data_IF_395628248696
#
_entry.id   IF_395628248696
#
_cell.length_a   1.000
_cell.length_b   1.000
_cell.length_c   1.000
_cell.angle_alpha   90.00
_cell.angle_beta   90.00
_cell.angle_gamma   90.00
#
_symmetry.space_group_name_H-M   'P 1'
#
loop_
_entity.id
_entity.type
_entity.pdbx_description
1 polymer ?
#
# COMPACT_ATOMS: atom_id res chain seq x y z
N UNK A 1 -26.96 33.30 62.57
CA UNK A 1 -25.76 32.90 62.06
C UNK A 1 -25.74 31.66 60.79
N UNK A 2 -26.77 31.97 60.22
CA UNK A 2 -26.12 31.62 58.58
C UNK A 2 -24.75 31.09 57.81
N UNK A 3 -24.14 29.82 57.89
CA UNK A 3 -23.43 29.43 57.41
C UNK A 3 -23.76 29.18 55.63
N UNK A 4 -23.49 30.23 55.26
CA UNK A 4 -23.31 29.07 53.69
C UNK A 4 -22.06 28.90 53.16
N UNK A 5 -21.99 27.68 53.28
CA UNK A 5 -21.01 26.46 52.59
C UNK A 5 -21.59 26.57 50.88
N UNK A 6 -20.33 27.05 50.25
CA UNK A 6 -19.96 27.43 48.87
C UNK A 6 -18.93 25.96 48.28
N UNK A 7 -19.95 24.74 48.46
CA UNK A 7 -19.44 23.84 47.90
C UNK A 7 -19.17 23.85 46.14
N UNK A 8 -17.82 24.36 45.98
CA UNK A 8 -16.95 24.23 44.32
C UNK A 8 -16.76 23.09 44.25
N UNK A 9 -17.97 22.82 43.21
CA UNK A 9 -17.94 21.76 42.08
C UNK A 9 -17.06 21.72 41.36
N UNK A 10 -15.52 21.15 41.44
CA UNK A 10 -14.59 21.17 40.53
C UNK A 10 -14.46 19.65 39.58
N UNK A 11 -15.43 20.29 37.92
CA UNK A 11 -15.23 19.27 37.55
C UNK A 11 -14.02 19.66 37.01
N UNK A 12 -13.57 18.10 37.08
CA UNK A 12 -12.75 17.64 36.42
C UNK A 12 -12.47 17.00 34.52
N UNK A 13 -12.31 17.93 34.04
CA UNK A 13 -12.48 17.35 32.86
C UNK A 13 -11.19 16.59 32.23
N UNK A 14 -11.67 15.09 32.54
CA UNK A 14 -10.94 14.13 32.17
C UNK A 14 -10.80 14.49 30.33
N UNK A 15 -9.93 14.90 29.84
CA UNK A 15 -9.55 15.22 28.23
C UNK A 15 -9.08 13.80 28.04
N UNK A 16 -10.18 12.83 28.26
CA UNK A 16 -9.55 11.43 27.24
C UNK A 16 -8.71 11.61 26.00
N UNK A 17 -7.26 11.51 25.72
CA UNK A 17 -6.61 11.45 24.63
C UNK A 17 -7.14 10.12 24.08
N UNK A 18 -7.83 10.12 23.12
CA UNK A 18 -7.88 8.66 22.40
C UNK A 18 -7.23 8.52 21.64
N UNK A 19 -6.33 7.35 22.57
CA UNK A 19 -5.19 7.05 21.57
C UNK A 19 -5.57 6.08 20.46
N UNK A 20 -5.55 6.59 19.82
CA UNK A 20 -5.51 5.99 17.85
C UNK A 20 -5.21 4.72 18.23
N UNK A 21 -6.04 3.20 18.18
CA UNK A 21 -5.59 2.38 18.13
C UNK A 21 -4.43 1.66 16.67
N UNK A 22 -4.50 2.82 16.33
CA UNK A 22 -3.41 3.00 14.87
C UNK A 22 -1.95 3.41 15.22
N UNK A 23 -1.55 3.62 16.76
CA UNK A 23 -0.03 4.13 16.82
C UNK A 23 0.50 2.64 16.99
N UNK A 24 1.73 2.79 15.55
CA UNK A 24 2.17 1.82 15.43
C UNK A 24 2.16 0.97 14.12
N UNK A 25 1.53 1.29 13.56
CA UNK A 25 0.91 0.83 11.89
C UNK A 25 1.47 1.52 10.99
N UNK A 26 2.27 0.95 10.00
CA UNK A 26 2.74 1.65 9.00
C UNK A 26 1.68 1.92 8.13
N UNK A 27 1.02 3.39 7.76
CA UNK A 27 0.72 4.35 6.70
C UNK A 27 1.52 3.95 5.26
N UNK A 28 0.85 4.53 4.51
CA UNK A 28 1.31 4.17 2.86
C UNK A 28 1.85 5.63 2.81
N UNK A 29 1.40 6.50 3.50
CA UNK A 29 1.96 7.79 3.47
C UNK A 29 3.69 7.79 3.86
N UNK A 30 3.76 6.84 5.29
CA UNK A 30 4.70 6.85 5.39
C UNK A 30 6.20 6.28 4.69
N UNK A 31 5.31 5.30 4.33
CA UNK A 31 6.00 4.52 2.99
C UNK A 31 6.67 4.90 1.63
N UNK A 32 5.90 5.76 1.64
CA UNK A 32 6.13 7.24 0.54
C UNK A 32 7.07 7.81 0.34
N UNK A 33 8.17 7.40 1.63
CA UNK A 33 9.60 8.63 1.75
C UNK A 33 10.48 7.92 0.75
N UNK A 34 11.57 8.64 0.32
CA UNK A 34 12.58 8.21 -0.64
C UNK A 34 13.46 7.48 -0.23
N UNK A 35 13.54 7.30 1.27
CA UNK A 35 14.29 5.97 2.07
C UNK A 35 13.62 4.42 1.24
N UNK A 36 12.36 4.45 1.37
CA UNK A 36 11.81 3.22 0.88
C UNK A 36 11.26 3.03 -0.62
N UNK A 37 11.56 3.77 -1.43
CA UNK A 37 11.89 3.68 -3.16
C UNK A 37 12.93 3.12 -3.15
N UNK A 38 12.74 2.13 -3.96
CA UNK A 38 13.41 1.19 -4.80
C UNK A 38 13.27 1.00 -6.43
N UNK A 39 11.99 1.06 -6.82
CA UNK A 39 11.45 1.59 -8.50
C UNK A 39 10.96 2.64 -8.64
N UNK A 40 11.57 3.47 -9.89
CA UNK A 40 11.13 4.29 -10.40
C UNK A 40 11.38 3.69 -12.28
N UNK A 41 10.41 3.66 -13.12
CA UNK A 41 10.03 3.29 -14.48
C UNK A 41 9.08 3.99 -14.64
N UNK A 42 8.93 4.03 -16.36
CA UNK A 42 8.48 4.26 -16.91
C UNK A 42 7.86 2.39 -18.21
N UNK A 43 6.92 2.55 -18.26
CA UNK A 43 6.21 1.70 -19.07
C UNK A 43 5.12 2.36 -20.05
N UNK A 44 4.45 1.20 -21.86
CA UNK A 44 3.84 2.28 -22.23
C UNK A 44 2.07 1.12 -21.86
N UNK A 45 2.28 0.13 -20.64
CA UNK A 45 0.71 -0.10 -20.48
C UNK A 45 0.30 1.14 -20.00
N UNK A 46 -1.24 0.71 -19.90
CA UNK A 46 -2.51 1.48 -19.29
C UNK A 46 -2.93 0.96 -18.64
N UNK A 47 -3.41 1.33 -17.14
CA UNK A 47 -3.74 1.05 -16.09
C UNK A 47 -4.90 -0.47 -15.94
N UNK A 48 -5.49 -0.05 -17.42
CA UNK A 48 -6.54 -1.48 -17.67
C UNK A 48 -5.89 -2.99 -17.87
N UNK A 49 -5.15 -2.74 -18.57
CA UNK A 49 -3.76 -3.51 -18.51
C UNK A 49 -3.43 -4.08 -17.53
N UNK A 50 -2.85 -3.24 -16.84
CA UNK A 50 -2.01 -3.80 -15.14
C UNK A 50 -3.52 -4.27 -14.61
N UNK A 51 -4.70 -3.92 -14.52
CA UNK A 51 -5.85 -4.61 -13.72
C UNK A 51 -6.01 -6.26 -14.03
N UNK A 52 -6.02 -6.18 -15.30
CA UNK A 52 -6.35 -7.45 -15.67
C UNK A 52 -5.06 -8.45 -15.39
N UNK A 53 -3.50 -8.17 -15.80
CA UNK A 53 -2.30 -9.14 -15.66
C UNK A 53 -2.81 -8.98 -13.91
N UNK A 54 -2.84 -8.25 -13.34
CA UNK A 54 -2.71 -8.83 -11.63
C UNK A 54 -3.98 -9.80 -11.51
N UNK A 55 -5.10 -9.95 -11.97
CA UNK A 55 -6.10 -10.68 -12.13
C UNK A 55 -5.35 -12.53 -12.29
N UNK A 56 -4.99 -12.25 -13.61
CA UNK A 56 -3.53 -13.88 -14.22
C UNK A 56 -2.98 -13.87 -13.43
N UNK A 57 -2.43 -12.79 -12.83
CA UNK A 57 -1.35 -13.42 -11.74
C UNK A 57 -1.80 -13.87 -10.55
N UNK A 58 -2.80 -13.28 -10.24
CA UNK A 58 -3.61 -13.94 -9.16
C UNK A 58 -3.73 -15.50 -9.01
N UNK A 59 -4.21 -15.80 -10.01
CA UNK A 59 -4.74 -17.47 -10.71
C UNK A 59 -3.04 -18.03 -10.62
N UNK A 60 -2.39 -17.50 -11.39
CA UNK A 60 -1.02 -18.32 -11.51
C UNK A 60 -0.05 -18.39 -10.20
N UNK A 61 -0.33 -17.22 -9.32
CA UNK A 61 0.53 -17.59 -8.24
C UNK A 61 0.22 -16.94 -6.80
N UNK A 62 0.64 -17.58 -5.53
CA UNK A 62 0.20 -17.50 -4.33
C UNK A 62 0.44 -16.33 -3.58
N UNK A 63 -0.47 -15.19 -4.66
CA UNK A 63 -0.10 -13.64 -3.87
C UNK A 63 -1.62 -12.81 -3.47
N UNK A 64 -1.52 -12.19 -3.12
CA UNK A 64 -2.93 -11.13 -2.55
C UNK A 64 -1.93 -9.70 -3.14
N UNK A 65 -3.26 -8.99 -4.03
CA UNK A 65 -2.90 -7.50 -4.05
C UNK A 65 -4.34 -6.97 -3.83
N UNK A 66 -4.40 -5.97 -3.47
CA UNK A 66 -5.38 -4.26 -3.08
C UNK A 66 -5.20 -3.19 -4.30
N UNK A 67 -5.39 -3.37 -5.22
CA UNK A 67 -5.41 -1.96 -6.35
C UNK A 67 -6.24 -0.75 -5.56
N UNK A 68 -6.10 0.16 -5.07
CA UNK A 68 -6.54 1.40 -4.94
C UNK A 68 -6.55 2.55 -5.64
N UNK A 69 -8.05 2.69 -6.51
CA UNK A 69 -7.74 4.21 -7.61
C UNK A 69 -8.61 5.58 -6.92
N UNK A 70 -8.18 6.27 -6.76
CA UNK A 70 -8.64 7.42 -6.03
C UNK A 70 -9.98 8.45 -7.02
N UNK A 71 -11.05 8.64 -6.97
CA UNK A 71 -11.90 8.95 -7.65
C UNK A 71 -11.63 10.06 -7.91
N UNK A 72 -11.52 11.16 -6.99
CA UNK A 72 -10.80 12.12 -7.62
C UNK A 72 -9.09 12.39 -8.70
N UNK A 73 -8.94 11.09 -8.25
CA UNK A 73 -7.37 11.30 -9.11
C UNK A 73 -7.52 9.60 -10.12
N UNK A 74 -7.94 9.75 -11.11
CA UNK A 74 -8.46 9.10 -12.16
C UNK A 74 -6.91 8.58 -12.34
N UNK A 75 -5.81 9.30 -13.00
CA UNK A 75 -4.64 9.41 -13.31
C UNK A 75 -3.79 8.87 -12.59
N UNK A 76 -3.89 8.38 -11.18
CA UNK A 76 -3.54 7.83 -9.48
C UNK A 76 -4.12 6.58 -9.32
N UNK A 77 -3.00 5.54 -9.19
CA UNK A 77 -3.37 4.51 -8.50
C UNK A 77 -2.51 3.53 -7.81
N UNK A 78 -2.93 3.16 -6.82
CA UNK A 78 -1.61 2.33 -5.49
C UNK A 78 -1.99 1.01 -5.08
N UNK A 79 -1.17 0.40 -6.07
CA UNK A 79 -0.86 -0.81 -5.65
C UNK A 79 -0.61 -1.63 -4.75
N UNK A 80 -0.85 -2.25 -3.35
CA UNK A 80 -0.74 -3.34 -2.68
C UNK A 80 -0.56 -4.71 -2.45
N UNK A 81 0.83 -5.22 -2.70
CA UNK A 81 0.95 -6.37 -3.25
C UNK A 81 2.00 -7.10 -2.44
N UNK A 82 1.44 -8.61 -2.05
CA UNK A 82 2.27 -9.67 -1.53
C UNK A 82 1.92 -10.94 -1.28
N UNK A 83 2.62 -11.72 -0.96
CA UNK A 83 2.23 -13.38 -0.25
C UNK A 83 0.69 -13.39 -0.23
N UNK A 84 0.30 -14.12 -0.60
CA UNK A 84 -1.30 -14.79 -0.23
C UNK A 84 -1.46 -14.79 1.68
N UNK A 85 -2.13 -14.48 1.87
CA UNK A 85 -2.47 -14.12 3.57
C UNK A 85 -1.62 -13.16 4.88
N UNK A 86 -0.98 -11.96 3.60
CA UNK A 86 0.52 -11.12 4.33
C UNK A 86 -0.80 -10.39 4.24
N UNK A 87 -0.87 -9.42 5.85
CA UNK A 87 -1.66 -8.20 5.79
C UNK A 87 -0.96 -7.26 6.37
N UNK A 88 0.52 -6.94 6.81
CA UNK A 88 1.29 -6.32 7.59
C UNK A 88 2.22 -5.63 6.13
N UNK A 89 1.59 -3.92 6.16
CA UNK A 89 1.92 -3.22 5.08
C UNK A 89 4.09 -3.35 4.99
N UNK A 90 4.66 -3.36 6.19
CA UNK A 90 5.97 -4.51 6.23
C UNK A 90 6.57 -5.07 5.37
N UNK A 91 5.74 -6.26 5.13
CA UNK A 91 5.77 -7.52 4.40
C UNK A 91 5.18 -6.51 3.48
N UNK A 92 4.82 -6.32 2.72
CA UNK A 92 4.28 -6.08 1.35
C UNK A 92 5.19 -4.92 0.28
N UNK A 93 5.02 -5.12 -0.77
CA UNK A 93 5.54 -4.16 -2.06
C UNK A 93 4.27 -3.36 -1.86
N UNK A 94 4.21 -1.62 -2.25
CA UNK A 94 3.77 -0.75 -2.65
C UNK A 94 3.83 -0.60 -3.86
N UNK A 95 3.14 -0.20 -5.09
CA UNK A 95 3.23 0.50 -6.55
C UNK A 95 2.79 1.67 -6.52
N UNK A 96 2.75 3.13 -6.82
CA UNK A 96 2.32 3.92 -7.51
C UNK A 96 2.27 4.01 -8.30
N UNK A 97 0.96 4.24 -9.43
CA UNK A 97 1.06 4.47 -10.94
C UNK A 97 0.66 5.72 -10.82
N UNK A 98 1.12 6.47 -11.83
CA UNK A 98 0.47 7.59 -12.65
C UNK A 98 0.56 7.00 -13.94
N UNK A 99 -0.51 7.40 -14.50
CA UNK A 99 -1.39 7.76 -16.31
C UNK A 99 -1.09 8.82 -16.47
N UNK A 100 0.46 9.14 -17.26
CA UNK A 100 0.25 10.31 -18.40
C UNK A 100 -0.22 10.72 -19.56
N UNK A 101 -0.47 12.03 -19.83
CA UNK A 101 -0.94 11.91 -20.75
C UNK A 101 -0.97 12.07 -22.20
N UNK A 102 1.15 11.48 -22.23
CA UNK A 102 1.36 10.71 -23.58
C UNK A 102 1.23 9.24 -23.36
N UNK A 103 1.04 8.76 -22.67
CA UNK A 103 -0.02 7.34 -22.63
C UNK A 103 1.30 6.61 -21.89
N UNK A 104 1.90 7.40 -21.46
CA UNK A 104 3.39 6.27 -20.76
C UNK A 104 2.40 6.53 -19.05
N UNK A 105 3.03 5.27 -18.41
CA UNK A 105 2.63 4.94 -17.39
C UNK A 105 3.68 5.18 -16.59
N UNK A 106 4.22 5.51 -15.46
CA UNK A 106 4.67 6.06 -14.54
C UNK A 106 4.98 5.06 -13.05
N UNK A 107 5.76 4.28 -12.78
CA UNK A 107 5.80 3.52 -11.86
C UNK A 107 6.94 3.75 -10.81
N UNK A 108 6.41 3.67 -9.39
CA UNK A 108 7.30 4.08 -8.12
C UNK A 108 6.87 2.68 -7.25
N UNK A 109 7.84 2.36 -7.12
CA UNK A 109 7.75 1.20 -5.96
C UNK A 109 8.48 1.14 -4.67
N UNK A 110 7.55 0.71 -3.87
CA UNK A 110 8.74 1.23 -2.07
C UNK A 110 7.92 -0.23 -1.68
N UNK A 111 9.08 -0.27 -0.48
CA UNK A 111 9.06 -1.40 0.49
C UNK A 111 9.46 -1.08 1.81
N UNK A 112 8.67 -1.11 3.19
CA UNK A 112 9.19 -1.50 4.46
C UNK A 112 10.85 -1.79 4.35
N UNK A 113 11.09 -3.08 4.29
CA UNK A 113 12.06 -4.16 4.36
C UNK A 113 12.79 -3.81 3.42
N UNK A 114 14.32 -4.11 3.32
CA UNK A 114 14.84 -4.23 2.33
C UNK A 114 15.29 -5.88 1.51
N UNK A 115 14.88 -6.87 1.83
CA UNK A 115 14.48 -8.11 1.85
C UNK A 115 13.89 -8.16 0.82
N UNK A 116 12.44 -7.37 0.88
CA UNK A 116 11.53 -7.11 -0.32
C UNK A 116 11.96 -6.26 -1.42
N UNK A 117 13.39 -5.68 -1.89
CA UNK A 117 13.40 -5.14 -2.83
C UNK A 117 13.38 -5.66 -4.20
N UNK A 118 13.88 -7.00 -4.26
CA UNK A 118 13.66 -8.10 -5.73
C UNK A 118 12.22 -8.31 -5.73
N UNK A 119 11.08 -8.35 -4.42
CA UNK A 119 9.72 -8.28 -5.02
C UNK A 119 9.10 -7.28 -5.88
N UNK A 120 9.70 -6.49 -5.07
CA UNK A 120 9.43 -5.03 -6.10
C UNK A 120 9.53 -4.79 -7.17
N UNK A 121 10.98 -4.76 -7.33
CA UNK A 121 11.28 -4.97 -8.87
C UNK A 121 10.95 -5.90 -9.93
N UNK A 122 10.97 -7.44 -9.15
CA UNK A 122 10.03 -8.52 -9.61
C UNK A 122 8.96 -7.81 -10.44
N UNK A 123 7.87 -7.34 -9.52
CA UNK A 123 6.71 -7.37 -9.89
C UNK A 123 6.51 -6.21 -10.83
N UNK A 124 7.30 -5.25 -11.12
CA UNK A 124 7.00 -4.81 -12.50
C UNK A 124 6.99 -4.84 -13.97
N UNK A 125 8.09 -6.26 -13.57
CA UNK A 125 8.42 -7.09 -14.47
C UNK A 125 6.72 -8.62 -15.16
N UNK A 126 6.21 -8.70 -13.62
CA UNK A 126 5.05 -9.54 -13.83
C UNK A 126 3.89 -8.71 -14.41
N UNK A 127 3.96 -7.24 -14.59
CA UNK A 127 3.13 -6.53 -14.69
C UNK A 127 2.66 -6.95 -16.09
N UNK A 128 3.75 -7.27 -17.04
CA UNK A 128 4.14 -7.35 -18.40
C UNK A 128 3.98 -8.91 -18.57
N UNK A 129 4.43 -9.61 -17.50
CA UNK A 129 4.21 -11.42 -17.70
C UNK A 129 3.41 -11.87 -16.62
N UNK A 130 1.79 -11.63 -16.62
CA UNK A 130 1.78 -12.22 -15.64
C UNK A 130 1.70 -13.41 -15.02
N UNK A 131 1.85 -14.51 -16.01
CA UNK A 131 1.60 -15.74 -15.18
C UNK A 131 3.41 -16.06 -14.53
N UNK A 132 4.47 -15.42 -14.53
CA UNK A 132 5.74 -15.80 -13.83
C UNK A 132 5.13 -15.06 -12.59
N UNK A 133 5.98 -15.89 -11.24
CA UNK A 133 6.12 -15.41 -9.95
C UNK A 133 7.21 -14.89 -9.55
N UNK A 134 7.51 -13.66 -9.46
CA UNK A 134 8.54 -13.06 -8.87
C UNK A 134 9.16 -13.20 -7.42
N UNK A 135 9.75 -12.87 -6.97
CA UNK A 135 10.97 -13.66 -5.78
C UNK A 135 9.91 -13.96 -4.72
N UNK A 136 10.38 -14.75 -3.88
CA UNK A 136 9.06 -14.80 -2.50
C UNK A 136 7.77 -15.49 -2.63
N UNK A 137 7.32 -15.38 -4.04
CA UNK A 137 5.59 -15.89 -4.65
C UNK A 137 6.10 -17.29 -5.21
N UNK A 138 4.81 -18.23 -4.68
CA UNK A 138 5.42 -19.49 -4.89
C UNK A 138 4.15 -19.47 -6.02
N UNK A 139 4.72 -20.79 -7.05
CA UNK A 139 3.17 -20.74 -7.90
C UNK A 139 2.50 -21.33 -7.58
N UNK A 140 1.51 -21.00 -8.08
CA UNK A 140 -0.25 -22.47 -7.75
C UNK A 140 0.23 -23.51 -8.82
N UNK A 141 0.27 -24.59 -8.46
CA UNK A 141 0.78 -25.77 -9.07
C UNK A 141 -0.56 -26.50 -9.35
N UNK A 142 -0.66 -26.74 -10.34
CA UNK A 142 -2.29 -27.58 -10.13
C UNK A 142 -2.32 -28.98 -9.50
#
# INVERSE_FOLDING_TARGET
>A
VKKVIWSVLALSLLGGCAVSENQGQLREVDLRKPLYEYVDRQTHMDLATVQRNLFIHREACHSSFELKQDPLQVHFSTLIYGPEGVTDLRERVMLDFTAYASGKLGIKGYTYYAKNKALAQGLVDVLAKPTTCPAGIKPKTE
#
